data_IF_125846080176
#
_entry.id   IF_125846080176
#
_cell.length_a   1.000
_cell.length_b   1.000
_cell.length_c   1.000
_cell.angle_alpha   90.00
_cell.angle_beta   90.00
_cell.angle_gamma   90.00
#
_symmetry.space_group_name_H-M   'P 1'
#
loop_
_entity.id
_entity.type
_entity.pdbx_description
1 polymer ?
#
# COMPACT_ATOMS: atom_id res chain seq x y z
N UNK A 1 11.05 16.72 -9.99
CA UNK A 1 9.69 15.68 -10.81
C UNK A 1 8.47 15.80 -9.42
N UNK A 2 7.73 15.93 -9.83
CA UNK A 2 6.33 15.82 -9.05
C UNK A 2 5.49 14.73 -9.85
N UNK A 3 5.77 13.57 -9.52
CA UNK A 3 5.11 12.55 -9.64
C UNK A 3 3.41 12.66 -8.98
N UNK A 4 2.59 13.32 -10.18
CA UNK A 4 0.52 13.01 -9.78
C UNK A 4 0.56 11.92 -9.06
N UNK A 5 1.03 12.53 -7.25
CA UNK A 5 0.27 11.03 -6.59
C UNK A 5 -0.86 10.19 -6.90
N UNK A 6 -1.03 9.21 -7.12
CA UNK A 6 -1.92 8.58 -6.79
C UNK A 6 -2.22 8.26 -5.64
N UNK A 7 -3.44 8.80 -5.03
CA UNK A 7 -4.27 9.04 -3.48
C UNK A 7 -4.89 8.02 -3.61
N UNK A 8 -4.74 6.99 -3.08
CA UNK A 8 -4.97 5.81 -2.48
C UNK A 8 -4.13 4.08 -2.80
N UNK A 9 -3.04 4.70 -2.95
CA UNK A 9 -1.89 3.36 -2.72
C UNK A 9 -1.70 2.99 -1.61
N UNK A 10 -1.60 2.15 -0.90
CA UNK A 10 -1.06 1.71 0.78
C UNK A 10 -0.26 0.39 0.25
N UNK A 11 0.98 0.42 0.34
CA UNK A 11 1.80 -0.77 0.51
C UNK A 11 2.46 -1.23 2.16
N UNK A 12 1.95 -2.43 2.66
CA UNK A 12 1.81 -2.95 3.82
C UNK A 12 2.70 -4.58 3.83
N UNK A 13 3.62 -4.97 5.18
CA UNK A 13 3.29 -6.19 5.50
C UNK A 13 2.48 -6.72 5.85
N UNK A 14 2.14 -7.97 6.15
CA UNK A 14 1.06 -8.88 6.51
C UNK A 14 0.22 -8.11 7.51
N UNK A 15 0.98 -8.13 8.81
CA UNK A 15 0.82 -7.72 9.96
C UNK A 15 -0.13 -6.19 10.06
N UNK A 16 0.45 -5.55 8.73
CA UNK A 16 -0.39 -3.99 8.80
C UNK A 16 -1.47 -3.69 7.80
N UNK A 17 -2.28 -5.01 6.94
CA UNK A 17 -2.96 -5.36 6.33
C UNK A 17 -4.60 -4.86 6.55
N UNK A 18 -4.57 -5.29 7.91
CA UNK A 18 -6.50 -4.74 8.43
C UNK A 18 -5.93 -3.41 8.57
N UNK A 19 -5.26 -2.91 9.16
CA UNK A 19 -5.01 -0.92 9.56
C UNK A 19 -5.01 -0.46 8.42
N UNK A 20 -4.34 -0.86 7.40
CA UNK A 20 -4.72 -0.55 6.01
C UNK A 20 -5.79 -0.03 4.89
N UNK A 21 -6.48 -1.41 5.14
CA UNK A 21 -7.99 -1.76 4.79
C UNK A 21 -8.73 -0.65 5.98
N UNK A 22 -8.90 -0.35 7.04
CA UNK A 22 -9.72 0.23 7.98
C UNK A 22 -9.20 1.65 7.79
N UNK A 23 -8.04 2.11 7.64
CA UNK A 23 -7.98 3.18 6.84
C UNK A 23 -8.58 3.88 5.55
N UNK A 24 -8.65 2.94 4.77
CA UNK A 24 -8.60 2.90 3.05
C UNK A 24 -10.06 3.27 3.39
N UNK A 25 -10.32 2.76 3.85
CA UNK A 25 -12.36 2.44 3.89
C UNK A 25 -13.19 3.63 4.59
N UNK A 26 -12.27 4.02 5.63
CA UNK A 26 -12.64 5.49 6.44
C UNK A 26 -12.36 7.03 5.51
N UNK A 27 -11.50 6.48 4.77
CA UNK A 27 -10.48 7.78 3.69
C UNK A 27 -11.92 7.96 2.53
N UNK A 28 -12.15 6.61 1.79
CA UNK A 28 -12.83 6.66 0.48
C UNK A 28 -13.93 6.20 0.67
N UNK A 29 -14.86 5.81 1.63
CA UNK A 29 -16.01 5.34 2.08
C UNK A 29 -16.11 3.84 1.35
N UNK A 30 -15.09 3.20 0.14
CA UNK A 30 -15.54 2.16 -0.16
C UNK A 30 -14.42 1.40 0.15
N UNK A 31 -14.48 0.01 -0.23
CA UNK A 31 -13.63 -1.54 0.10
C UNK A 31 -12.61 -0.85 -0.71
N UNK A 32 -10.77 -1.22 -0.90
CA UNK A 32 -9.82 -1.64 -1.18
C UNK A 32 -9.56 -2.48 -1.92
N UNK A 33 -8.87 -2.24 -3.12
CA UNK A 33 -8.45 -4.04 -4.08
C UNK A 33 -7.27 -3.83 -3.28
N UNK A 34 -6.64 -5.54 -3.08
CA UNK A 34 -5.61 -5.87 -2.43
C UNK A 34 -5.08 -6.65 -3.56
N UNK A 35 -3.62 -6.76 -3.59
CA UNK A 35 -2.77 -7.64 -4.24
C UNK A 35 -1.59 -7.93 -4.00
N UNK A 36 -1.53 -8.77 -4.27
CA UNK A 36 -0.27 -9.67 -3.41
C UNK A 36 1.32 -9.35 -4.23
N UNK A 37 1.78 -9.16 -3.33
CA UNK A 37 3.42 -8.58 -3.97
C UNK A 37 4.61 -9.48 -3.78
N UNK A 38 4.58 -10.13 -4.88
CA UNK A 38 5.69 -11.21 -5.30
C UNK A 38 7.50 -10.60 -5.28
N UNK A 39 8.17 -11.61 -5.62
CA UNK A 39 9.38 -11.12 -5.14
C UNK A 39 9.91 -10.53 -6.11
N UNK A 40 9.42 -10.37 -7.16
CA UNK A 40 9.86 -9.55 -8.94
C UNK A 40 8.89 -8.44 -8.81
N UNK A 41 8.26 -7.45 -7.91
CA UNK A 41 7.49 -6.29 -7.95
C UNK A 41 8.57 -5.01 -7.68
N UNK A 42 9.49 -5.44 -7.06
CA UNK A 42 10.53 -4.27 -6.12
C UNK A 42 11.09 -3.72 -7.29
N UNK A 43 11.52 -4.20 -8.25
CA UNK A 43 12.92 -3.24 -9.30
C UNK A 43 12.25 -2.04 -9.24
N UNK A 44 11.30 -1.86 -10.00
CA UNK A 44 11.12 -0.34 -10.75
C UNK A 44 9.67 0.07 -10.06
N UNK A 45 9.63 0.05 -9.04
CA UNK A 45 8.49 0.75 -8.41
C UNK A 45 8.33 1.70 -7.69
N UNK A 46 8.65 3.30 -7.67
CA UNK A 46 8.51 3.81 -6.88
C UNK A 46 7.31 3.50 -6.03
N UNK A 47 7.11 3.09 -5.05
CA UNK A 47 5.40 3.47 -4.67
C UNK A 47 5.08 4.84 -4.29
N UNK A 48 4.48 5.48 -4.49
CA UNK A 48 3.71 6.74 -3.68
C UNK A 48 3.88 6.12 -1.66
N UNK A 49 4.17 7.22 -0.94
CA UNK A 49 4.53 7.00 0.33
C UNK A 49 3.26 6.94 0.74
N UNK A 50 2.72 5.46 1.87
CA UNK A 50 2.33 5.15 2.77
C UNK A 50 2.43 3.56 3.55
N UNK A 51 3.51 3.41 3.82
CA UNK A 51 3.99 2.63 5.39
C UNK A 51 5.16 2.71 5.74
N UNK A 52 6.56 3.56 5.99
CA UNK A 52 7.29 3.86 6.68
C UNK A 52 7.30 3.31 7.99
N UNK A 53 6.61 2.44 8.67
CA UNK A 53 6.09 2.54 10.00
C UNK A 53 6.44 1.27 10.64
N UNK A 54 7.19 0.15 9.48
CA UNK A 54 7.25 -1.16 10.04
C UNK A 54 8.35 -1.70 9.28
N UNK A 55 10.19 -2.24 9.81
CA UNK A 55 11.14 -2.77 9.16
C UNK A 55 10.23 -4.45 8.39
N UNK A 56 9.62 -4.59 8.38
CA UNK A 56 8.66 -6.19 7.60
C UNK A 56 8.66 -5.95 6.55
N UNK A 57 9.37 -6.88 5.46
CA UNK A 57 9.45 -6.65 3.81
C UNK A 57 7.48 -6.80 3.54
N UNK A 58 7.14 -5.32 2.94
CA UNK A 58 6.31 -5.09 2.33
C UNK A 58 5.64 -6.51 1.29
N UNK A 59 3.84 -6.65 1.37
CA UNK A 59 3.63 -7.79 0.91
C UNK A 59 2.52 -7.69 0.19
N UNK A 60 1.46 -6.67 0.82
CA UNK A 60 0.70 -6.52 0.33
C UNK A 60 0.16 -4.59 -0.33
N UNK A 61 -0.51 -4.86 -1.80
CA UNK A 61 -1.06 -3.76 -1.65
C UNK A 61 -2.22 -3.55 -1.71
N UNK A 62 -2.88 -2.35 -1.51
CA UNK A 62 -4.23 -1.49 -1.14
C UNK A 62 -4.21 -1.07 -2.24
N UNK A 63 -5.39 -0.60 -3.14
CA UNK A 63 -6.19 0.65 -4.05
C UNK A 63 -7.44 1.22 -4.18
#
# INVERSE_FOLDING_TARGET
MKIRGVRGMYVVCEEHIEIAIDEFVNVYEVPPDIYILDKGFFSDWTSPNHYDMCDNPPKYLVV
#
